data_IF_831925108453
#
_entry.id   IF_831925108453
#
_cell.length_a   1.000
_cell.length_b   1.000
_cell.length_c   1.000
_cell.angle_alpha   90.00
_cell.angle_beta   90.00
_cell.angle_gamma   90.00
#
_symmetry.space_group_name_H-M   'P 1'
#
loop_
_entity.id
_entity.type
_entity.pdbx_description
1 polymer ?
#
# COMPACT_ATOMS: atom_id res chain seq x y z
N UNK A 1 -20.78 18.47 26.64
CA UNK A 1 -20.50 18.56 25.22
C UNK A 1 -21.28 18.80 24.37
N UNK A 2 -22.25 19.98 24.59
CA UNK A 2 -23.38 20.36 23.44
C UNK A 2 -23.12 21.79 23.02
N UNK A 3 -22.52 22.76 23.21
CA UNK A 3 -21.91 23.77 22.47
C UNK A 3 -21.43 23.81 21.34
N UNK A 4 -20.94 22.52 20.47
CA UNK A 4 -20.88 22.88 18.91
C UNK A 4 -21.73 21.94 17.84
N UNK A 5 -23.12 21.94 18.75
CA UNK A 5 -24.29 22.01 17.40
C UNK A 5 -25.36 22.46 17.56
N UNK A 6 -24.61 23.97 17.45
CA UNK A 6 -25.58 24.97 17.27
C UNK A 6 -25.34 25.63 15.71
N UNK A 7 -26.14 26.08 15.21
CA UNK A 7 -26.20 26.49 13.27
C UNK A 7 -25.38 27.48 13.41
N UNK A 8 -24.87 28.09 14.47
CA UNK A 8 -23.32 28.90 14.16
C UNK A 8 -22.01 28.25 14.32
N UNK A 9 -21.91 27.24 15.05
CA UNK A 9 -20.84 26.89 14.92
C UNK A 9 -20.31 26.13 13.82
N UNK A 10 -21.66 25.75 12.86
CA UNK A 10 -21.28 25.17 12.12
C UNK A 10 -20.98 26.16 10.52
N UNK A 11 -21.52 27.62 10.90
CA UNK A 11 -21.47 28.73 9.90
C UNK A 11 -19.56 28.97 10.59
N UNK A 12 -19.19 29.28 11.57
CA UNK A 12 -17.98 29.31 12.10
C UNK A 12 -16.92 28.71 11.60
N UNK A 13 -17.24 27.58 11.46
CA UNK A 13 -16.44 26.14 11.10
C UNK A 13 -16.53 26.62 9.67
N UNK A 14 -17.10 26.69 9.12
CA UNK A 14 -17.18 26.95 7.50
C UNK A 14 -16.42 27.94 6.98
N UNK A 15 -16.56 29.00 8.01
CA UNK A 15 -16.10 30.53 7.79
C UNK A 15 -14.27 30.47 7.72
N UNK A 16 -14.03 29.68 9.04
CA UNK A 16 -12.80 29.51 9.24
C UNK A 16 -11.94 28.49 8.28
N UNK A 17 -12.64 27.27 8.06
CA UNK A 17 -12.54 27.00 6.78
C UNK A 17 -11.68 27.40 5.71
N UNK A 18 -12.88 28.17 5.12
CA UNK A 18 -12.60 28.95 4.32
C UNK A 18 -11.53 30.16 4.36
N UNK A 19 -10.98 30.40 5.15
CA UNK A 19 -10.12 31.65 5.54
C UNK A 19 -8.78 31.04 5.23
N UNK A 20 -8.68 29.36 6.34
CA UNK A 20 -7.56 28.26 6.04
C UNK A 20 -7.25 27.99 5.00
N UNK A 21 -8.31 27.86 3.80
CA UNK A 21 -8.00 27.18 2.18
C UNK A 21 -7.71 28.43 1.31
N UNK A 22 -8.36 29.88 1.77
CA UNK A 22 -7.50 30.96 1.00
C UNK A 22 -6.55 31.73 1.25
N UNK A 23 -5.71 31.31 3.01
CA UNK A 23 -4.12 32.04 3.38
C UNK A 23 -3.42 30.62 2.74
N UNK A 24 -3.83 29.13 2.41
CA UNK A 24 -3.07 28.14 1.94
C UNK A 24 -2.98 28.42 0.23
N UNK A 25 -4.01 28.79 0.13
CA UNK A 25 -3.67 28.87 -1.92
C UNK A 25 -2.77 30.04 -1.95
N UNK A 26 -3.26 31.18 -0.99
CA UNK A 26 -2.01 32.26 -1.13
C UNK A 26 -0.52 31.87 -0.86
N UNK A 27 -0.13 30.92 0.07
CA UNK A 27 0.85 30.28 0.22
C UNK A 27 1.72 29.54 -0.69
N UNK A 28 0.67 29.28 -1.54
CA UNK A 28 0.66 27.92 -2.41
C UNK A 28 1.34 28.50 -3.80
N UNK A 29 0.87 29.55 -4.09
CA UNK A 29 1.03 30.62 -5.27
C UNK A 29 2.30 30.96 -5.12
N UNK A 30 2.87 31.36 -3.78
CA UNK A 30 4.29 31.94 -3.89
C UNK A 30 5.43 31.41 -3.47
N UNK A 31 5.30 29.92 -3.88
CA UNK A 31 6.25 28.65 -4.22
C UNK A 31 6.09 27.94 -5.45
N UNK A 32 5.80 28.44 -6.38
CA UNK A 32 5.68 28.02 -7.52
C UNK A 32 6.65 28.23 -8.47
N UNK A 33 7.95 27.72 -8.44
CA UNK A 33 8.97 28.14 -9.72
C UNK A 33 8.83 27.68 -11.23
N UNK A 34 7.71 27.00 -11.61
CA UNK A 34 7.77 26.84 -13.04
C UNK A 34 6.33 27.30 -13.85
N UNK A 35 6.94 28.30 -14.16
CA UNK A 35 6.03 29.13 -15.03
C UNK A 35 6.06 28.61 -16.22
N UNK A 36 6.76 28.41 -16.81
CA UNK A 36 7.37 28.01 -18.46
C UNK A 36 6.59 26.12 -18.94
N UNK A 37 5.60 25.81 -17.76
CA UNK A 37 5.56 24.37 -17.87
C UNK A 37 4.38 24.58 -18.34
N UNK A 38 3.44 23.65 -19.76
CA UNK A 38 2.02 23.76 -20.37
C UNK A 38 1.42 23.25 -19.38
N UNK A 39 0.28 23.89 -19.05
CA UNK A 39 -0.96 23.43 -18.07
C UNK A 39 -1.85 22.23 -18.35
N UNK A 40 -2.42 21.23 -18.76
CA UNK A 40 -3.24 20.43 -18.75
C UNK A 40 -4.69 21.11 -18.96
N UNK A 41 -5.58 21.20 -20.26
CA UNK A 41 -6.44 21.45 -20.72
C UNK A 41 -8.08 21.55 -19.36
N UNK A 42 -8.91 22.12 -19.59
CA UNK A 42 -10.15 21.29 -18.81
C UNK A 42 -10.33 21.25 -17.41
N UNK A 43 -9.42 22.08 -16.43
CA UNK A 43 -9.59 21.74 -14.52
C UNK A 43 -10.79 22.01 -14.46
N UNK A 44 -11.26 21.24 -13.19
CA UNK A 44 -12.52 21.15 -12.81
C UNK A 44 -12.55 22.27 -11.31
N UNK A 45 -13.28 23.25 -11.66
CA UNK A 45 -13.17 24.73 -10.56
C UNK A 45 -12.49 24.33 -9.29
N UNK A 46 -12.99 23.05 -8.41
CA UNK A 46 -12.82 23.02 -7.52
C UNK A 46 -11.90 21.84 -7.11
N UNK A 47 -12.07 20.35 -7.73
CA UNK A 47 -11.06 19.72 -7.48
C UNK A 47 -9.53 19.54 -8.78
N UNK A 48 -9.64 20.60 -9.56
CA UNK A 48 -8.61 20.99 -10.39
C UNK A 48 -8.63 19.16 -11.66
N UNK A 49 -7.78 18.96 -11.76
CA UNK A 49 -7.28 18.05 -12.89
C UNK A 49 -7.38 16.59 -11.86
N UNK A 50 -7.25 16.56 -10.38
CA UNK A 50 -7.36 15.27 -9.83
C UNK A 50 -8.52 14.61 -9.93
N UNK A 51 -9.57 15.22 -10.23
CA UNK A 51 -11.00 14.38 -10.53
C UNK A 51 -10.88 13.66 -11.93
N UNK A 52 -10.27 14.64 -12.86
CA UNK A 52 -10.36 14.39 -13.99
C UNK A 52 -9.44 13.00 -14.20
N UNK A 53 -8.06 12.78 -13.21
CA UNK A 53 -7.12 11.69 -13.29
C UNK A 53 -8.02 10.43 -12.48
N UNK A 54 -8.79 10.74 -11.53
CA UNK A 54 -9.36 10.02 -10.54
C UNK A 54 -10.69 9.19 -11.57
N UNK A 55 -11.50 10.03 -11.94
CA UNK A 55 -12.32 9.81 -13.02
C UNK A 55 -11.51 8.40 -14.71
N UNK A 56 -11.02 8.93 -14.91
CA UNK A 56 -10.24 8.65 -15.81
C UNK A 56 -9.73 7.50 -15.89
N UNK A 57 -10.36 6.19 -16.54
CA UNK A 57 -9.59 4.86 -16.94
C UNK A 57 -8.21 5.02 -16.98
N UNK A 58 -7.89 3.86 -16.78
CA UNK A 58 -6.32 2.90 -17.35
C UNK A 58 -5.05 4.49 -17.53
N UNK A 59 -5.14 5.54 -16.30
CA UNK A 59 -4.70 6.65 -16.71
C UNK A 59 -4.64 7.34 -18.07
N UNK A 60 -5.41 7.11 -18.74
CA UNK A 60 -5.96 7.49 -19.83
C UNK A 60 -5.75 9.60 -20.31
N UNK A 61 -5.88 9.94 -18.53
CA UNK A 61 -6.01 11.34 -18.54
C UNK A 61 -4.18 11.74 -18.69
N UNK A 62 -3.21 10.95 -18.04
CA UNK A 62 -1.90 11.18 -18.33
C UNK A 62 -1.35 11.12 -19.67
N UNK A 63 -1.74 9.59 -20.05
CA UNK A 63 -1.09 9.28 -21.48
C UNK A 63 -1.34 10.34 -22.39
N UNK A 64 -3.10 10.70 -22.37
CA UNK A 64 -3.28 11.80 -23.32
C UNK A 64 -2.76 12.82 -23.44
N UNK A 65 -2.76 13.95 -21.80
CA UNK A 65 -1.71 15.01 -21.36
C UNK A 65 -0.10 14.93 -21.74
N UNK A 66 0.50 13.98 -21.68
CA UNK A 66 1.97 13.63 -22.15
C UNK A 66 1.92 13.37 -23.79
N UNK A 67 1.04 13.04 -24.28
CA UNK A 67 1.27 12.93 -25.69
C UNK A 67 0.92 14.29 -26.69
N UNK A 68 0.04 15.24 -25.85
CA UNK A 68 -0.20 16.66 -26.45
C UNK A 68 0.69 17.40 -25.87
N UNK A 69 0.88 17.58 -24.41
CA UNK A 69 1.92 18.60 -23.84
C UNK A 69 3.22 18.25 -23.98
N UNK A 70 3.79 16.81 -23.99
CA UNK A 70 5.37 16.53 -24.04
C UNK A 70 5.48 15.94 -22.43
N UNK A 71 6.48 15.61 -22.48
CA UNK A 71 6.99 14.49 -20.60
C UNK A 71 6.78 15.55 -19.84
N UNK A 72 6.41 16.94 -19.70
CA UNK A 72 6.41 17.45 -18.47
C UNK A 72 5.18 18.82 -18.53
N UNK A 73 4.45 18.65 -17.94
CA UNK A 73 3.11 19.41 -17.94
C UNK A 73 2.82 19.73 -16.71
N UNK A 74 2.02 20.72 -16.44
CA UNK A 74 1.39 21.45 -15.24
C UNK A 74 -0.55 20.50 -14.51
N UNK A 75 -0.49 20.47 -13.66
CA UNK A 75 -1.70 19.37 -12.96
C UNK A 75 -2.11 20.08 -11.77
N UNK A 76 -3.13 20.90 -12.25
CA UNK A 76 -4.00 21.59 -11.00
C UNK A 76 -4.68 20.50 -9.83
N UNK A 77 -4.05 20.90 -8.82
CA UNK A 77 -4.95 19.89 -7.91
C UNK A 77 -5.65 20.12 -6.73
N UNK A 78 -6.38 19.32 -6.30
CA UNK A 78 -8.13 20.34 -5.43
C UNK A 78 -7.24 21.05 -4.29
N UNK A 79 -8.63 22.20 -4.98
CA UNK A 79 -8.62 23.14 -3.78
C UNK A 79 -7.20 24.22 -4.28
N UNK A 80 -6.62 23.71 -5.05
CA UNK A 80 -5.55 24.24 -5.97
C UNK A 80 -4.08 24.22 -5.59
N UNK A 81 -4.12 22.72 -4.15
CA UNK A 81 -2.81 22.30 -3.92
C UNK A 81 -1.75 22.10 -5.11
N UNK A 82 -0.35 22.35 -4.78
CA UNK A 82 0.69 22.08 -5.95
C UNK A 82 1.32 21.08 -4.90
N UNK A 83 1.95 19.94 -5.18
CA UNK A 83 2.90 19.29 -4.58
C UNK A 83 4.68 19.23 -4.77
N UNK A 84 4.99 20.31 -5.62
CA UNK A 84 6.40 20.20 -5.85
C UNK A 84 6.91 21.69 -5.81
N UNK A 85 7.56 21.43 -4.87
CA UNK A 85 8.53 22.18 -4.21
C UNK A 85 10.08 21.67 -4.22
N UNK A 86 10.60 22.28 -5.06
CA UNK A 86 12.27 21.64 -6.00
C UNK A 86 13.00 21.23 -4.70
N UNK A 87 12.56 22.05 -4.11
CA UNK A 87 13.58 21.39 -2.16
C UNK A 87 12.72 19.93 -1.42
N UNK A 88 11.53 19.32 -1.68
CA UNK A 88 11.39 18.51 -1.65
C UNK A 88 11.08 17.18 -2.00
N UNK A 89 12.19 16.53 -1.81
CA UNK A 89 12.25 15.42 -2.42
C UNK A 89 11.75 14.10 -1.68
N UNK A 90 11.64 14.50 -0.21
CA UNK A 90 10.87 13.29 0.50
C UNK A 90 9.38 13.25 0.41
N UNK A 91 9.14 11.77 0.66
CA UNK A 91 7.77 11.72 0.48
C UNK A 91 6.75 12.75 1.65
N UNK A 92 5.64 13.40 0.28
CA UNK A 92 4.57 14.00 1.62
C UNK A 92 4.32 13.66 2.52
N UNK A 93 3.81 14.74 3.38
CA UNK A 93 3.45 14.54 4.58
C UNK A 93 2.22 13.95 4.59
N UNK A 94 1.60 13.52 3.92
CA UNK A 94 0.09 12.89 3.76
C UNK A 94 0.72 11.68 3.46
N UNK A 95 1.55 11.10 2.34
CA UNK A 95 1.58 9.85 2.60
C UNK A 95 2.62 9.69 3.61
N UNK A 96 3.00 10.24 4.43
CA UNK A 96 3.86 9.32 5.53
C UNK A 96 3.20 8.45 6.54
N UNK A 97 1.88 9.41 6.81
CA UNK A 97 1.58 8.76 7.92
C UNK A 97 0.18 7.23 7.39
N UNK A 98 -0.21 7.42 5.76
CA UNK A 98 -0.92 5.90 5.28
C UNK A 98 0.03 5.23 5.16
N UNK A 99 1.34 5.75 5.02
CA UNK A 99 2.77 4.20 4.43
C UNK A 99 2.52 3.61 6.28
N UNK A 100 2.67 4.55 7.00
CA UNK A 100 2.91 3.58 8.20
C UNK A 100 1.44 2.86 9.01
N UNK A 101 0.48 3.47 8.65
CA UNK A 101 -0.52 2.66 8.93
C UNK A 101 -0.91 1.44 8.19
N UNK A 102 -0.50 1.49 6.75
CA UNK A 102 -0.86 0.21 5.97
C UNK A 102 0.69 -0.91 6.14
N UNK A 103 2.00 -0.46 5.84
CA UNK A 103 2.99 -0.80 5.84
C UNK A 103 3.90 -0.63 7.44
N UNK A 104 3.32 -0.13 8.35
CA UNK A 104 4.68 0.29 9.39
C UNK A 104 5.30 1.34 9.52
N UNK A 105 6.64 1.58 10.35
CA UNK A 105 7.11 2.38 10.35
C UNK A 105 8.87 1.34 9.17
N UNK A 106 8.57 0.95 8.49
CA UNK A 106 9.33 0.01 7.42
C UNK A 106 10.18 0.71 6.70
N UNK A 107 10.91 0.24 5.37
CA UNK A 107 11.44 0.81 4.83
C UNK A 107 10.60 1.35 3.79
N UNK A 108 9.58 1.54 3.53
CA UNK A 108 8.49 1.76 2.74
C UNK A 108 8.18 3.46 3.31
N UNK A 109 8.28 3.55 5.02
CA UNK A 109 7.86 4.89 5.64
C UNK A 109 9.23 5.37 5.98
N UNK A 110 10.52 4.77 5.92
CA UNK A 110 11.47 5.80 6.40
C UNK A 110 11.65 6.53 5.05
N UNK A 111 12.99 7.60 5.99
CA UNK A 111 13.35 8.50 4.64
C UNK A 111 14.87 8.96 5.31
N UNK A 112 15.37 9.40 4.43
CA UNK A 112 16.91 9.84 4.57
C UNK A 112 17.55 8.82 5.23
N UNK A 113 18.62 9.03 6.29
CA UNK A 113 19.58 8.08 7.18
C UNK A 113 19.05 6.85 7.54
N UNK A 114 17.66 7.17 7.91
CA UNK A 114 17.12 5.75 8.35
C UNK A 114 16.47 4.81 7.38
N UNK A 115 16.09 5.46 6.11
CA UNK A 115 16.11 4.84 4.92
C UNK A 115 16.99 4.03 4.46
N UNK A 116 18.23 4.45 4.13
CA UNK A 116 19.79 4.18 4.14
C UNK A 116 19.85 2.92 4.68
N UNK A 117 19.50 2.71 6.28
CA UNK A 117 19.54 1.89 7.23
C UNK A 117 19.22 0.92 6.93
N UNK A 118 17.89 0.96 7.05
CA UNK A 118 16.58 0.25 6.65
C UNK A 118 16.93 -0.62 5.68
N UNK A 119 16.93 0.11 4.16
CA UNK A 119 17.55 -0.52 3.27
C UNK A 119 19.08 -1.35 3.00
N UNK A 120 20.20 -1.01 3.83
CA UNK A 120 21.19 -1.61 3.87
C UNK A 120 21.26 -3.10 4.89
N UNK A 121 20.48 -2.78 6.04
CA UNK A 121 20.07 -4.07 6.34
C UNK A 121 19.11 -5.62 5.67
N UNK A 122 18.17 -5.25 4.33
CA UNK A 122 17.54 -5.32 3.49
C UNK A 122 18.30 -5.98 2.14
N UNK A 123 19.12 -5.43 1.65
CA UNK A 123 19.62 -5.95 0.51
C UNK A 123 20.30 -6.91 0.73
N UNK A 124 20.88 -7.87 1.55
CA UNK A 124 21.81 -9.13 1.34
C UNK A 124 20.45 -9.93 0.98
N UNK A 125 19.27 -10.10 1.43
CA UNK A 125 18.13 -10.76 1.12
C UNK A 125 17.70 -10.70 -0.56
N UNK A 126 18.00 -9.62 -1.02
CA UNK A 126 17.07 -9.20 -2.70
C UNK A 126 19.04 -9.68 -3.47
N UNK A 127 19.78 -10.20 -3.09
CA UNK A 127 21.01 -10.95 -4.31
C UNK A 127 20.27 -12.03 -5.31
N UNK A 128 20.88 -11.75 -6.08
CA UNK A 128 20.45 -12.69 -7.54
C UNK A 128 20.45 -14.66 -6.72
N UNK A 129 21.79 -14.67 -6.25
CA UNK A 129 21.75 -15.85 -4.77
C UNK A 129 20.65 -16.50 -4.29
N UNK A 130 20.21 -15.22 -3.35
CA UNK A 130 19.12 -15.13 -2.71
C UNK A 130 17.82 -15.40 -3.36
N UNK A 131 17.17 -14.85 -4.66
CA UNK A 131 16.30 -14.97 -5.61
C UNK A 131 15.94 -16.02 -6.11
N UNK A 132 17.03 -16.62 -6.44
CA UNK A 132 17.24 -18.14 -7.29
C UNK A 132 17.23 -19.10 -6.64
N UNK A 133 17.35 -18.85 -4.38
CA UNK A 133 17.58 -20.01 -3.84
C UNK A 133 16.04 -19.94 -3.80
N UNK A 134 15.18 -19.15 -4.01
CA UNK A 134 13.64 -19.45 -3.79
C UNK A 134 12.48 -20.05 -4.97
N UNK A 135 13.67 -20.49 -5.73
CA UNK A 135 12.72 -20.84 -7.13
C UNK A 135 12.05 -22.33 -6.86
N UNK A 136 12.56 -23.39 -6.17
CA UNK A 136 11.74 -24.48 -5.78
C UNK A 136 10.33 -24.44 -4.94
N UNK A 137 10.44 -23.13 -4.27
CA UNK A 137 9.12 -23.20 -3.68
C UNK A 137 8.22 -22.31 -4.02
N UNK A 138 8.76 -21.10 -5.08
CA UNK A 138 7.60 -20.59 -5.91
C UNK A 138 7.51 -21.85 -7.08
N UNK A 139 8.16 -22.65 -7.61
CA UNK A 139 7.09 -23.56 -8.39
C UNK A 139 6.39 -24.37 -7.94
N UNK A 140 6.75 -24.72 -6.16
CA UNK A 140 5.79 -25.69 -5.41
C UNK A 140 4.62 -25.28 -5.38
N UNK A 141 4.36 -23.76 -5.13
CA UNK A 141 3.39 -22.98 -4.68
C UNK A 141 2.20 -23.09 -6.47
N UNK A 142 2.90 -22.47 -7.28
CA UNK A 142 2.52 -22.77 -8.86
C UNK A 142 2.17 -23.76 -9.13
N UNK A 143 2.64 -25.11 -8.96
CA UNK A 143 2.31 -26.07 -9.47
C UNK A 143 0.99 -26.42 -8.53
N UNK A 144 1.01 -26.03 -7.28
CA UNK A 144 -0.55 -26.63 -6.27
C UNK A 144 -1.36 -25.66 -6.89
N UNK A 145 -1.50 -24.15 -7.35
CA UNK A 145 -2.14 -23.25 -7.99
C UNK A 145 -2.97 -23.72 -9.20
N UNK A 146 -2.13 -24.44 -9.49
CA UNK A 146 -2.35 -25.04 -11.05
C UNK A 146 -2.94 -25.96 -10.75
N UNK A 147 -3.12 -27.17 -10.00
CA UNK A 147 -3.55 -28.55 -10.07
C UNK A 147 -5.21 -27.73 -9.39
N UNK A 148 -4.98 -26.96 -8.80
CA UNK A 148 -6.43 -26.55 -8.17
C UNK A 148 -6.97 -26.20 -8.65
N UNK A 149 -6.36 -24.70 -9.76
CA UNK A 149 -6.93 -24.21 -11.15
C UNK A 149 -7.65 -25.39 -11.96
N UNK A 150 -6.87 -26.40 -12.28
CA UNK A 150 -7.36 -27.39 -13.30
C UNK A 150 -9.12 -28.22 -13.04
N UNK A 151 -8.43 -28.68 -11.40
CA UNK A 151 -9.88 -29.12 -10.52
C UNK A 151 -10.93 -28.28 -10.70
N UNK A 152 -11.32 -26.99 -10.52
CA UNK A 152 -12.01 -26.23 -10.58
C UNK A 152 -12.72 -25.92 -12.18
N UNK A 153 -12.06 -25.83 -13.32
CA UNK A 153 -12.13 -26.16 -14.38
C UNK A 153 -12.55 -26.81 -14.66
N UNK A 154 -12.38 -28.36 -14.31
CA UNK A 154 -12.78 -29.85 -14.46
C UNK A 154 -14.05 -29.69 -14.07
N UNK A 155 -14.40 -29.15 -12.89
CA UNK A 155 -16.16 -28.64 -11.70
C UNK A 155 -17.24 -28.00 -12.53
N UNK A 156 -16.65 -27.22 -13.52
CA UNK A 156 -17.22 -26.46 -14.56
C UNK A 156 -18.91 -27.54 -15.40
N UNK A 157 -19.86 -26.85 -15.20
CA UNK A 157 -20.71 -27.15 -16.08
C UNK A 157 -20.33 -27.60 -17.76
N UNK A 158 -20.48 -28.61 -18.54
CA UNK A 158 -20.31 -28.90 -19.56
C UNK A 158 -20.92 -27.75 -20.30
N UNK A 159 -20.15 -27.16 -21.16
CA UNK A 159 -20.84 -26.30 -22.16
C UNK A 159 -20.38 -26.47 -23.57
N UNK A 160 -21.46 -25.67 -24.35
CA UNK A 160 -21.20 -25.41 -26.15
C UNK A 160 -19.60 -24.96 -26.17
N UNK A 161 -18.85 -23.86 -25.56
CA UNK A 161 -18.35 -22.94 -25.20
C UNK A 161 -17.25 -23.60 -24.13
N UNK A 162 -15.94 -23.05 -24.68
CA UNK A 162 -15.04 -23.03 -23.68
C UNK A 162 -15.15 -22.15 -22.15
N UNK A 163 -14.73 -22.79 -21.41
CA UNK A 163 -15.31 -22.28 -20.16
C UNK A 163 -14.06 -20.58 -20.18
N UNK A 164 -14.72 -19.72 -19.81
CA UNK A 164 -14.39 -17.96 -19.53
C UNK A 164 -13.83 -18.00 -17.81
N UNK A 165 -12.46 -17.80 -17.71
CA UNK A 165 -12.47 -17.98 -15.87
C UNK A 165 -12.04 -16.41 -16.22
N UNK A 166 -11.94 -16.21 -15.16
CA UNK A 166 -11.17 -14.25 -13.88
C UNK A 166 -10.22 -15.38 -13.17
N UNK A 167 -8.91 -15.03 -14.02
CA UNK A 167 -7.73 -15.16 -13.15
C UNK A 167 -6.99 -14.43 -12.36
N UNK A 168 -7.83 -13.24 -12.29
CA UNK A 168 -7.69 -12.39 -10.96
C UNK A 168 -7.63 -12.94 -9.76
N UNK A 169 -8.25 -13.94 -9.11
CA UNK A 169 -8.61 -14.22 -7.80
C UNK A 169 -7.56 -15.44 -7.95
N UNK A 170 -7.14 -16.19 -8.80
CA UNK A 170 -5.99 -17.03 -8.90
C UNK A 170 -5.11 -16.51 -9.10
N UNK A 171 -4.34 -15.65 -9.36
CA UNK A 171 -2.65 -14.73 -9.25
C UNK A 171 -2.70 -14.06 -8.28
N UNK A 172 -3.94 -13.73 -7.30
CA UNK A 172 -4.09 -13.26 -6.29
C UNK A 172 -3.79 -14.07 -4.89
N UNK A 173 -4.06 -15.37 -5.05
CA UNK A 173 -4.12 -16.42 -4.04
C UNK A 173 -2.52 -17.58 -4.65
N UNK A 174 -1.85 -17.32 -5.67
CA UNK A 174 -0.68 -17.33 -6.22
C UNK A 174 0.33 -16.92 -5.59
N UNK A 175 0.16 -15.19 -5.33
CA UNK A 175 1.07 -14.31 -5.04
C UNK A 175 1.35 -14.38 -3.48
N UNK A 176 0.00 -14.59 -2.88
CA UNK A 176 -0.39 -14.60 -1.30
C UNK A 176 0.42 -16.46 -1.16
N UNK A 177 0.46 -17.60 -1.74
CA UNK A 177 0.80 -18.39 -0.86
C UNK A 177 2.40 -18.17 -1.46
N UNK A 178 2.76 -18.37 -2.69
CA UNK A 178 4.37 -17.07 -3.11
C UNK A 178 5.27 -16.29 -1.69
N UNK A 179 4.36 -15.42 -1.25
CA UNK A 179 5.08 -14.74 -0.40
C UNK A 179 5.10 -15.11 1.27
N UNK A 180 3.53 -16.42 1.17
CA UNK A 180 3.50 -16.46 2.80
C UNK A 180 4.80 -17.71 2.53
N UNK A 181 5.29 -19.11 1.74
CA UNK A 181 5.87 -19.45 2.02
C UNK A 181 7.63 -19.13 1.42
N UNK A 182 8.11 -18.15 0.78
CA UNK A 182 9.17 -17.71 0.63
C UNK A 182 9.62 -16.76 1.84
N UNK A 183 8.54 -15.64 2.40
CA UNK A 183 8.35 -14.51 3.09
C UNK A 183 8.74 -14.92 4.66
N UNK A 184 7.59 -15.87 4.92
CA UNK A 184 7.01 -16.16 6.16
C UNK A 184 7.82 -17.73 7.18
N UNK A 185 8.07 -18.63 5.63
CA UNK A 185 7.72 -19.91 5.72
C UNK A 185 6.41 -20.09 6.19
N UNK A 186 5.38 -19.65 5.66
CA UNK A 186 3.70 -19.96 5.77
C UNK A 186 3.01 -20.67 4.80
N UNK A 187 2.28 -21.70 5.39
CA UNK A 187 1.57 -22.24 3.92
C UNK A 187 -0.03 -21.79 3.98
N UNK A 188 -0.25 -20.75 3.01
CA UNK A 188 -1.60 -20.03 3.09
C UNK A 188 -2.53 -21.72 2.87
N UNK A 189 -2.10 -22.35 1.87
CA UNK A 189 -3.16 -23.59 1.61
C UNK A 189 -3.38 -23.24 0.19
N UNK A 190 -2.96 -22.68 -0.85
CA UNK A 190 -3.68 -21.91 -2.03
C UNK A 190 -4.49 -21.10 -1.75
N UNK A 191 -4.53 -20.14 -0.73
CA UNK A 191 -5.90 -19.30 -0.60
C UNK A 191 -6.76 -19.81 0.53
N UNK A 192 -7.24 -21.43 0.78
CA UNK A 192 -8.08 -21.82 1.88
C UNK A 192 -7.60 -21.61 3.12
N UNK A 193 -6.56 -21.53 3.64
CA UNK A 193 -6.34 -21.37 4.73
C UNK A 193 -7.07 -20.32 5.48
N UNK A 194 -7.29 -20.18 6.94
CA UNK A 194 -8.15 -19.27 7.51
C UNK A 194 -7.70 -17.71 7.49
N UNK A 195 -6.21 -17.89 7.74
CA UNK A 195 -5.57 -16.56 7.49
C UNK A 195 -5.53 -15.93 5.88
N UNK A 196 -5.79 -16.98 5.26
CA UNK A 196 -5.51 -16.20 3.47
C UNK A 196 -7.25 -15.79 3.05
N UNK A 197 -8.29 -16.78 4.02
CA UNK A 197 -9.31 -15.96 3.50
C UNK A 197 -10.03 -14.61 3.79
N UNK A 198 -9.21 -14.65 5.90
CA UNK A 198 -9.37 -13.31 6.55
C UNK A 198 -8.62 -12.19 5.25
N UNK A 199 -7.43 -12.80 5.19
CA UNK A 199 -6.97 -11.31 4.65
C UNK A 199 -7.12 -10.62 3.17
N UNK A 200 -8.04 -12.20 2.46
CA UNK A 200 -8.21 -11.26 1.14
C UNK A 200 -9.26 -10.82 0.89
N UNK A 201 -10.59 -10.83 1.96
CA UNK A 201 -11.40 -10.52 2.22
C UNK A 201 -11.60 -9.12 3.26
N UNK A 202 -10.57 -8.52 3.78
CA UNK A 202 -10.36 -7.83 4.42
C UNK A 202 -9.80 -6.61 2.99
N UNK A 203 -8.62 -7.14 2.26
CA UNK A 203 -8.38 -6.79 1.24
C UNK A 203 -9.70 -5.80 0.57
N UNK A 204 -10.15 -7.13 -0.29
CA UNK A 204 -11.35 -6.62 -1.34
C UNK A 204 -12.14 -5.49 -0.50
N UNK A 205 -12.43 -5.26 0.96
CA UNK A 205 -12.92 -4.87 0.99
C UNK A 205 -12.75 -3.27 1.27
N UNK A 206 -11.15 -3.49 1.79
CA UNK A 206 -10.62 -1.97 1.64
C UNK A 206 -10.03 -1.38 0.04
N UNK A 207 -9.73 -2.48 -0.84
CA UNK A 207 -9.71 -2.30 -2.33
C UNK A 207 -10.92 -1.42 -2.95
N UNK A 208 -12.28 -2.17 -2.22
CA UNK A 208 -13.64 -1.25 -3.30
C UNK A 208 -13.82 0.05 -2.21
N UNK A 209 -13.20 0.54 -1.16
CA UNK A 209 -13.88 1.43 -0.66
C UNK A 209 -12.78 2.17 -1.02
N UNK A 210 -11.87 1.94 -1.72
CA UNK A 210 -10.74 2.67 -1.94
C UNK A 210 -11.12 3.48 -3.70
N UNK A 211 -11.72 2.83 -4.92
CA UNK A 211 -12.26 2.85 -5.34
C UNK A 211 -13.66 3.82 -5.75
N UNK A 212 -14.13 4.51 -4.54
CA UNK A 212 -15.20 5.03 -4.30
C UNK A 212 -14.96 6.48 -4.11
N UNK A 213 -15.62 7.24 -4.79
CA UNK A 213 -15.43 9.02 -5.06
C UNK A 213 -15.17 9.52 -2.83
N UNK A 214 -15.99 8.78 -2.15
CA UNK A 214 -16.02 8.96 -0.69
C UNK A 214 -14.29 9.06 -0.27
N UNK A 215 -14.12 8.18 -1.02
CA UNK A 215 -11.69 7.66 -0.32
C UNK A 215 -11.43 8.95 -1.15
N UNK A 216 -11.88 9.45 -2.31
CA UNK A 216 -11.11 10.20 -3.21
C UNK A 216 -10.92 11.56 -2.63
N UNK A 217 -12.58 12.05 -1.93
CA UNK A 217 -12.47 13.56 -1.06
C UNK A 217 -12.29 13.31 0.22
N UNK A 218 -12.49 11.63 0.95
CA UNK A 218 -11.34 11.62 2.40
C UNK A 218 -9.70 11.99 1.82
N UNK A 219 -9.48 11.28 0.85
CA UNK A 219 -7.63 11.54 0.75
C UNK A 219 -7.66 13.20 0.77
N UNK A 220 -8.63 13.88 -0.11
CA UNK A 220 -8.46 15.30 0.09
C UNK A 220 -8.53 16.07 0.93
N UNK A 221 -9.33 15.85 1.68
CA UNK A 221 -9.39 15.92 2.74
C UNK A 221 -8.22 15.89 3.90
N UNK A 222 -7.51 14.71 3.86
CA UNK A 222 -6.55 14.13 4.41
C UNK A 222 -5.17 14.95 4.28
N UNK A 223 -5.09 16.00 2.82
CA UNK A 223 -4.39 16.16 2.40
C UNK A 223 -4.76 17.81 2.61
N UNK A 224 -5.27 18.71 2.49
CA UNK A 224 -5.65 19.88 3.19
C UNK A 224 -5.82 19.84 4.69
N UNK A 225 -6.32 18.94 5.28
CA UNK A 225 -6.37 18.48 7.29
C UNK A 225 -5.34 17.65 8.00
N UNK A 226 -4.24 17.55 7.62
CA UNK A 226 -3.63 17.01 8.02
C UNK A 226 -3.77 16.04 9.35
N UNK A 227 -4.37 17.08 10.26
CA UNK A 227 -4.90 16.61 11.78
C UNK A 227 -5.57 15.70 11.82
N UNK A 228 -6.72 15.52 10.49
CA UNK A 228 -7.50 14.49 10.22
C UNK A 228 -7.31 13.12 10.34
N UNK A 229 -5.43 12.70 9.88
CA UNK A 229 -4.79 11.55 10.41
C UNK A 229 -4.83 11.14 11.99
N UNK A 230 -5.02 11.82 12.17
CA UNK A 230 -5.41 11.76 14.09
C UNK A 230 -6.82 10.94 14.71
N UNK A 231 -7.91 11.27 13.97
CA UNK A 231 -9.15 11.16 14.40
C UNK A 231 -9.52 9.59 13.87
N UNK A 232 -9.98 8.98 14.87
CA UNK A 232 -10.35 7.56 14.42
C UNK A 232 -11.83 6.85 13.33
N UNK A 233 -11.40 6.92 11.94
CA UNK A 233 -12.55 7.36 11.33
C UNK A 233 -12.35 5.86 10.58
N UNK A 234 -13.40 5.04 10.39
CA UNK A 234 -13.70 3.76 10.56
C UNK A 234 -12.50 2.88 9.11
N UNK A 235 -12.28 4.06 8.21
CA UNK A 235 -11.64 3.68 6.95
C UNK A 235 -10.65 3.81 7.21
N UNK A 236 -9.77 4.78 8.47
CA UNK A 236 -8.49 4.84 8.86
C UNK A 236 -8.32 3.12 9.57
N UNK A 237 -9.23 2.51 10.42
CA UNK A 237 -9.13 1.37 11.29
C UNK A 237 -9.15 0.04 10.21
N UNK A 238 -9.81 -0.09 9.24
CA UNK A 238 -9.83 -1.08 8.36
C UNK A 238 -7.94 -1.34 7.72
N UNK A 239 -7.35 -0.33 7.49
CA UNK A 239 -6.43 -0.61 7.57
C UNK A 239 -5.42 -0.59 8.30
N UNK A 240 -5.52 -0.60 9.46
CA UNK A 240 -4.87 -0.72 10.69
C UNK A 240 -4.66 -2.35 11.14
N UNK A 241 -6.13 -2.79 10.95
CA UNK A 241 -6.35 -4.02 10.97
C UNK A 241 -5.90 -5.16 10.23
N UNK A 242 -5.47 -5.00 9.00
CA UNK A 242 -4.48 -5.73 7.82
C UNK A 242 -3.48 -5.78 8.05
N UNK A 243 -2.81 -4.62 8.50
CA UNK A 243 -1.47 -4.33 9.17
C UNK A 243 -1.50 -5.61 10.49
N UNK A 244 -2.25 -5.21 11.13
CA UNK A 244 -2.37 -5.93 12.70
C UNK A 244 -1.91 -7.26 12.22
N UNK A 245 -2.88 -7.65 11.31
CA UNK A 245 -2.56 -9.24 11.44
C UNK A 245 -1.78 -9.79 10.92
N UNK A 246 -1.62 -9.15 9.82
CA UNK A 246 0.00 -9.51 8.82
C UNK A 246 1.23 -9.57 10.34
N UNK A 247 1.09 -8.61 11.14
CA UNK A 247 1.56 -8.59 12.04
C UNK A 247 2.05 -9.56 13.26
N UNK A 248 0.94 -9.92 13.45
CA UNK A 248 0.51 -11.40 14.68
C UNK A 248 0.44 -12.36 13.83
N UNK A 249 0.22 -12.82 12.42
CA UNK A 249 1.09 -14.04 11.93
C UNK A 249 2.33 -13.79 12.10
N UNK A 250 2.99 -12.90 11.50
CA UNK A 250 4.62 -12.68 11.39
C UNK A 250 5.27 -12.81 12.77
N UNK A 251 4.85 -12.29 13.94
CA UNK A 251 4.86 -12.42 15.19
C UNK A 251 5.15 -14.21 15.37
N UNK A 252 3.89 -14.42 15.15
CA UNK A 252 3.75 -15.74 15.76
C UNK A 252 4.28 -17.18 14.90
N UNK A 253 4.83 -17.12 13.48
CA UNK A 253 6.10 -17.94 12.76
C UNK A 253 7.45 -17.43 13.35
N UNK A 254 7.45 -16.12 14.40
CA UNK A 254 9.00 -15.85 14.65
C UNK A 254 8.94 -16.78 15.85
N UNK A 255 7.81 -16.80 16.58
CA UNK A 255 7.68 -17.58 17.75
C UNK A 255 8.27 -18.63 17.79
N UNK A 256 7.42 -19.07 17.50
CA UNK A 256 7.25 -20.68 17.00
C UNK A 256 8.70 -21.44 16.14
N UNK A 257 9.28 -20.26 15.65
CA UNK A 257 10.87 -20.75 14.65
C UNK A 257 11.54 -20.53 15.83
N UNK A 258 11.95 -19.42 16.95
CA UNK A 258 12.35 -19.35 18.46
C UNK A 258 12.54 -20.61 19.39
N UNK A 259 11.26 -21.03 19.36
CA UNK A 259 11.16 -22.19 20.14
C UNK A 259 11.72 -23.14 19.60
N UNK A 260 11.65 -23.87 18.36
CA UNK A 260 11.39 -24.59 17.57
C UNK A 260 13.21 -24.78 16.95
N UNK A 261 14.29 -23.73 17.19
CA UNK A 261 15.22 -23.77 17.01
C UNK A 261 16.37 -24.14 18.34
N UNK A 262 15.38 -24.32 19.54
CA UNK A 262 15.99 -25.00 20.83
C UNK A 262 16.78 -26.05 20.92
N UNK A 263 16.49 -26.54 19.52
CA UNK A 263 17.24 -28.41 19.61
C UNK A 263 17.93 -28.08 17.69
N UNK A 264 17.53 -28.14 17.22
CA UNK A 264 17.31 -28.62 15.73
C UNK A 264 18.11 -27.05 15.11
N UNK A 265 19.09 -27.06 14.07
CA UNK A 265 19.72 -26.44 13.16
C UNK A 265 19.00 -26.26 11.58
N UNK A 266 17.96 -25.86 11.99
CA UNK A 266 16.86 -26.18 10.97
C UNK A 266 16.67 -24.57 10.62
N UNK A 267 17.55 -24.10 9.97
CA UNK A 267 18.31 -22.61 9.09
C UNK A 267 17.00 -22.72 7.96
N UNK A 268 15.74 -22.00 8.08
CA UNK A 268 14.86 -21.70 7.51
C UNK A 268 15.40 -20.77 6.51
N UNK A 269 14.57 -21.18 5.19
CA UNK A 269 15.02 -19.84 3.81
C UNK A 269 14.19 -18.73 3.75
N UNK A 270 13.38 -18.99 4.37
CA UNK A 270 12.36 -17.57 4.23
C UNK A 270 12.93 -16.67 4.89
N UNK A 271 12.47 -15.37 4.32
CA UNK A 271 12.84 -13.65 5.01
C UNK A 271 12.73 -13.88 5.87
N UNK A 272 12.07 -13.88 6.86
CA UNK A 272 11.87 -13.92 8.27
C UNK A 272 13.12 -14.82 9.23
N UNK A 273 13.29 -16.00 8.96
CA UNK A 273 14.12 -16.83 9.30
C UNK A 273 15.43 -16.48 9.11
N UNK A 274 15.42 -15.43 8.01
CA UNK A 274 17.01 -14.66 7.50
C UNK A 274 17.14 -13.53 8.43
N UNK A 275 16.09 -12.79 8.26
CA UNK A 275 16.25 -11.24 9.44
C UNK A 275 16.38 -11.51 10.40
N UNK A 276 15.64 -12.68 11.14
CA UNK A 276 15.84 -12.86 12.55
C UNK A 276 17.01 -13.16 13.11
N UNK A 277 18.28 -13.69 11.82
CA UNK A 277 19.20 -14.09 12.24
C UNK A 277 20.47 -12.66 11.93
N UNK A 278 20.13 -11.42 11.30
CA UNK A 278 21.04 -10.31 11.02
C UNK A 278 20.12 -9.20 11.84
N UNK A 279 19.31 -9.31 12.55
CA UNK A 279 18.30 -8.23 13.34
C UNK A 279 19.36 -7.67 14.50
N UNK A 280 20.57 -8.45 15.10
CA UNK A 280 21.12 -7.90 15.92
C UNK A 280 22.37 -7.33 15.83
N UNK A 281 23.31 -7.88 14.21
CA UNK A 281 24.35 -7.23 13.35
C UNK A 281 23.76 -5.77 12.62
N UNK A 282 22.47 -5.38 12.49
CA UNK A 282 22.02 -4.48 12.29
C UNK A 282 21.09 -2.91 12.99
N UNK A 283 21.36 -3.85 14.34
CA UNK A 283 20.67 -2.70 15.64
C UNK A 283 19.37 -2.96 15.01
N UNK A 284 18.82 -3.84 14.37
CA UNK A 284 16.83 -3.85 14.44
C UNK A 284 16.47 -4.29 15.27
N UNK A 285 15.21 -4.25 15.75
CA UNK A 285 14.78 -4.22 17.59
C UNK A 285 13.49 -5.44 16.51
N UNK A 286 12.62 -6.22 17.37
CA UNK A 286 11.99 -7.22 16.89
C UNK A 286 10.66 -6.61 16.06
N UNK A 287 10.07 -5.34 16.87
CA UNK A 287 8.84 -4.59 15.87
C UNK A 287 9.38 -3.70 14.86
N UNK A 288 10.37 -3.43 14.63
CA UNK A 288 11.03 -3.00 13.20
C UNK A 288 11.05 -4.24 12.22
N UNK A 289 11.60 -5.11 12.53
CA UNK A 289 11.62 -6.66 11.79
C UNK A 289 10.10 -6.86 11.46
N UNK A 290 9.03 -7.07 12.24
CA UNK A 290 7.65 -7.35 12.26
C UNK A 290 7.01 -6.15 11.48
N UNK A 291 7.56 -4.71 11.36
CA UNK A 291 7.16 -3.44 10.40
C UNK A 291 7.57 -4.23 8.41
N UNK A 292 9.04 -4.07 8.75
CA UNK A 292 9.49 -4.73 7.74
C UNK A 292 8.62 -6.13 6.82
N UNK A 293 8.41 -6.99 7.68
CA UNK A 293 7.65 -7.82 7.15
C UNK A 293 6.30 -7.62 6.78
N UNK A 294 5.54 -6.86 7.45
CA UNK A 294 4.47 -6.17 7.13
C UNK A 294 3.98 -5.55 5.44
N UNK A 295 5.45 -4.83 5.33
CA UNK A 295 5.43 -3.81 4.16
C UNK A 295 6.18 -4.69 3.13
N UNK A 296 6.64 -5.67 3.16
CA UNK A 296 6.96 -6.22 2.05
C UNK A 296 5.80 -8.14 2.09
N UNK A 297 4.68 -7.95 2.68
CA UNK A 297 4.04 -8.93 2.70
C UNK A 297 3.14 -8.10 1.73
N UNK A 298 2.81 -6.81 1.97
CA UNK A 298 1.81 -5.35 1.02
C UNK A 298 2.16 -5.40 0.06
N UNK A 299 3.50 -5.20 -0.18
CA UNK A 299 4.18 -4.62 -1.48
C UNK A 299 4.23 -5.86 -2.78
N UNK A 300 4.78 -6.42 -1.41
CA UNK A 300 4.91 -8.16 -2.47
C UNK A 300 2.93 -8.58 -3.31
N UNK A 301 2.04 -8.44 -2.58
CA UNK A 301 0.51 -8.72 -2.90
C UNK A 301 0.34 -7.76 -3.94
N UNK A 302 0.38 -6.65 -3.16
CA UNK A 302 -0.34 -6.01 -4.04
C UNK A 302 0.34 -5.29 -5.80
N UNK A 303 1.29 -5.69 -5.74
CA UNK A 303 2.18 -5.26 -7.51
C UNK A 303 2.18 -7.18 -8.05
N UNK A 304 2.24 -8.20 -7.13
CA UNK A 304 2.52 -9.45 -8.15
C UNK A 304 1.27 -10.11 -8.29
N UNK A 305 0.39 -10.10 -7.52
CA UNK A 305 -1.19 -10.62 -7.33
C UNK A 305 -2.14 -9.93 -8.72
#
# INVERSE_FOLDING_TARGET
MDTLNTPQSYAALAAGLAIYLVIRKWLSRRGSDMPRVREAPDSHCFWGHELQAFESPDSRFFLKNSENLGSAYRIKGAWHFQDLNEQNWWKSAILRPIVARIAGRSVVWAEGKEHTRQRQALLPFFTAEQVRSMEEDIKGCSDRIMAKLRDHIVALPSSSHPPVIDVLPWSSRATLDVIGVVGFGYDFQCGDSLAARVISQTWSAQSMLMTQFSAFVGMKLLQAFPLLNKVPVEALKAQEQMRDMIKDLARNVYLEQKGSRAGEEKQGRDLLSRLMRMKDAHGMDLEELLEQMCAFFIAGRETTG
#
